data_IF_837611743187
#
_entry.id   IF_837611743187
#
_cell.length_a   1.000
_cell.length_b   1.000
_cell.length_c   1.000
_cell.angle_alpha   90.00
_cell.angle_beta   90.00
_cell.angle_gamma   90.00
#
_symmetry.space_group_name_H-M   'P 1'
#
loop_
_entity.id
_entity.type
_entity.pdbx_description
1 polymer ?
#
# COMPACT_ATOMS: atom_id res chain seq x y z
N UNK A 1 -9.38 -7.44 -34.06
CA UNK A 1 -10.55 -6.92 -32.93
C UNK A 1 -10.77 -5.65 -33.83
N UNK A 2 -12.38 -6.03 -34.71
CA UNK A 2 -13.20 -4.64 -35.14
C UNK A 2 -12.95 -3.37 -34.19
N UNK A 3 -13.66 -2.05 -34.72
CA UNK A 3 -13.81 -0.93 -33.67
C UNK A 3 -14.96 -1.18 -32.58
N UNK A 4 -16.16 -1.74 -32.94
CA UNK A 4 -17.00 -1.82 -32.33
C UNK A 4 -16.66 -2.99 -30.75
N UNK A 5 -16.06 -4.04 -30.92
CA UNK A 5 -15.60 -5.06 -29.90
C UNK A 5 -14.55 -4.50 -29.69
N UNK A 6 -13.77 -3.58 -29.83
CA UNK A 6 -12.38 -2.44 -28.76
C UNK A 6 -13.38 -1.90 -28.11
N UNK A 7 -14.21 -1.29 -28.45
CA UNK A 7 -15.30 0.16 -27.64
C UNK A 7 -15.82 -1.06 -26.36
N UNK A 8 -16.80 -1.99 -26.63
CA UNK A 8 -17.29 -2.83 -25.95
C UNK A 8 -16.37 -3.72 -25.19
N UNK A 9 -15.18 -3.72 -25.27
CA UNK A 9 -13.70 -4.43 -24.16
C UNK A 9 -13.58 -3.02 -23.59
N UNK A 10 -13.65 -1.83 -23.92
CA UNK A 10 -13.26 -0.77 -23.11
C UNK A 10 -14.25 -0.19 -22.09
N UNK A 11 -16.09 -0.09 -22.84
CA UNK A 11 -17.37 -0.05 -22.02
C UNK A 11 -17.11 -1.11 -20.60
N UNK A 12 -16.82 -2.65 -20.97
CA UNK A 12 -16.93 -3.34 -20.32
C UNK A 12 -15.86 -3.27 -18.98
N UNK A 13 -14.71 -3.08 -19.16
CA UNK A 13 -13.74 -2.45 -18.00
C UNK A 13 -13.72 -1.59 -17.26
N UNK A 14 -14.31 -0.35 -17.93
CA UNK A 14 -14.75 0.89 -16.69
C UNK A 14 -15.90 0.91 -15.85
N UNK A 15 -16.42 -0.27 -16.40
CA UNK A 15 -17.65 -0.47 -15.67
C UNK A 15 -17.41 -1.75 -14.57
N UNK A 16 -16.90 -3.04 -14.99
CA UNK A 16 -16.30 -3.44 -14.10
C UNK A 16 -15.36 -2.79 -12.72
N UNK A 17 -14.59 -1.89 -13.29
CA UNK A 17 -13.95 -1.14 -12.16
C UNK A 17 -14.82 -0.06 -11.47
N UNK A 18 -15.98 0.49 -11.78
CA UNK A 18 -16.49 1.59 -11.13
C UNK A 18 -17.42 0.67 -10.26
N UNK A 19 -18.00 -0.87 -10.70
CA UNK A 19 -19.19 -1.81 -9.77
C UNK A 19 -18.10 -2.41 -8.27
N UNK A 20 -16.82 -2.49 -8.97
CA UNK A 20 -15.73 -2.93 -7.67
C UNK A 20 -15.40 -1.63 -6.34
N UNK A 21 -15.58 -0.65 -7.33
CA UNK A 21 -15.20 0.45 -5.98
C UNK A 21 -16.57 0.35 -5.52
N UNK A 22 -17.53 -0.07 -5.91
CA UNK A 22 -18.72 -0.10 -4.98
C UNK A 22 -19.12 -0.91 -3.76
N UNK A 23 -18.28 -1.95 -4.60
CA UNK A 23 -18.05 -3.21 -3.30
C UNK A 23 -16.94 -2.82 -2.38
N UNK A 24 -16.28 -2.19 -2.93
CA UNK A 24 -14.91 -1.58 -2.04
C UNK A 24 -15.41 -0.46 -0.71
N UNK A 25 -16.32 0.26 -1.20
CA UNK A 25 -17.23 0.95 -0.37
C UNK A 25 -18.02 0.67 0.61
N UNK A 26 -18.54 -0.71 0.39
CA UNK A 26 -19.79 -0.74 1.30
C UNK A 26 -18.78 -1.82 2.56
N UNK A 27 -17.73 -2.44 1.70
CA UNK A 27 -17.22 -3.58 2.48
C UNK A 27 -15.90 -3.18 2.87
N UNK A 28 -15.00 -2.25 2.51
CA UNK A 28 -13.85 -2.29 2.79
C UNK A 28 -13.52 -0.91 3.99
N UNK A 29 -14.56 0.10 3.98
CA UNK A 29 -14.54 1.30 4.69
C UNK A 29 -14.00 1.48 6.49
N UNK A 30 -14.50 0.45 7.21
CA UNK A 30 -13.57 0.08 8.72
C UNK A 30 -12.32 -0.04 8.26
N UNK A 31 -11.95 -1.10 7.43
CA UNK A 31 -10.43 -1.12 7.10
C UNK A 31 -9.57 -0.25 7.13
N UNK A 32 -10.27 0.35 6.12
CA UNK A 32 -9.67 1.50 5.51
C UNK A 32 -9.63 3.05 6.55
N UNK A 33 -10.67 2.87 7.28
CA UNK A 33 -10.20 4.04 8.68
C UNK A 33 -9.48 3.61 9.95
N UNK A 34 -9.84 2.12 10.11
CA UNK A 34 -8.53 1.60 10.76
C UNK A 34 -7.04 1.97 10.69
N UNK A 35 -6.53 1.77 9.13
CA UNK A 35 -5.76 2.27 8.36
C UNK A 35 -5.36 3.24 8.08
N UNK A 36 -6.04 4.21 8.26
CA UNK A 36 -5.42 6.21 8.35
C UNK A 36 -5.52 6.24 9.82
N UNK A 37 -6.03 5.48 10.76
CA UNK A 37 -6.02 5.80 12.36
C UNK A 37 -4.38 5.45 12.70
N UNK A 38 -4.22 4.44 12.05
CA UNK A 38 -2.14 3.69 12.85
C UNK A 38 -1.77 4.41 11.57
N UNK A 39 -1.59 5.25 10.31
CA UNK A 39 -1.06 5.70 9.41
C UNK A 39 -0.94 7.29 10.44
N UNK A 40 -2.28 8.09 11.23
CA UNK A 40 -2.45 9.10 11.50
C UNK A 40 -1.76 9.16 13.22
N UNK A 41 -1.53 7.87 14.09
CA UNK A 41 -0.87 8.30 15.08
C UNK A 41 0.52 7.71 14.98
N UNK A 42 1.13 7.07 13.93
CA UNK A 42 2.39 7.21 13.88
C UNK A 42 2.96 8.50 13.44
N UNK A 43 1.91 9.35 12.69
CA UNK A 43 3.03 10.82 11.85
C UNK A 43 2.75 11.63 13.07
N UNK A 44 1.33 11.39 14.01
CA UNK A 44 1.43 12.46 15.09
C UNK A 44 2.74 12.19 16.09
N UNK A 45 2.75 11.02 16.08
CA UNK A 45 4.24 10.32 17.11
C UNK A 45 5.48 10.60 16.92
N UNK A 46 5.82 11.47 15.38
CA UNK A 46 6.82 11.56 14.80
C UNK A 46 7.41 10.25 13.83
N UNK A 47 6.64 9.41 13.98
CA UNK A 47 7.20 8.22 13.18
C UNK A 47 7.15 8.29 11.57
N UNK A 48 7.07 7.38 10.88
CA UNK A 48 7.59 7.41 9.36
C UNK A 48 6.61 6.37 8.56
N UNK A 49 6.40 6.46 7.37
CA UNK A 49 5.82 5.38 6.84
C UNK A 49 6.93 5.03 5.79
N UNK A 50 6.38 3.74 5.69
CA UNK A 50 7.52 2.36 4.59
C UNK A 50 6.19 2.22 3.85
N UNK A 51 6.48 2.22 2.49
CA UNK A 51 5.68 1.43 1.68
C UNK A 51 6.97 0.71 0.85
N UNK A 52 6.11 -0.38 0.48
CA UNK A 52 6.35 -1.74 -0.34
C UNK A 52 5.64 -2.11 -0.93
N UNK A 53 6.40 -2.70 -2.05
CA UNK A 53 5.21 -4.04 -3.48
C UNK A 53 6.02 -4.25 -4.70
N UNK A 54 5.67 -5.28 -5.38
CA UNK A 54 5.97 -5.36 -6.70
C UNK A 54 5.44 -5.15 -7.85
N UNK A 55 6.43 -4.46 -8.73
CA UNK A 55 5.36 -4.62 -10.45
C UNK A 55 5.08 -3.11 -10.28
N UNK A 56 3.08 -2.89 -10.54
CA UNK A 56 2.20 -2.18 -10.58
C UNK A 56 2.61 -1.33 -9.22
N UNK A 57 2.39 -2.45 -8.38
CA UNK A 57 1.99 -2.32 -6.65
C UNK A 57 3.68 -2.01 -5.92
N UNK A 58 4.52 -1.68 -7.01
CA UNK A 58 5.63 -0.75 -6.49
C UNK A 58 5.88 0.39 -7.27
N UNK A 59 5.23 0.79 -8.23
CA UNK A 59 4.71 2.08 -8.74
C UNK A 59 3.54 2.75 -7.82
N UNK A 60 2.35 2.35 -7.15
CA UNK A 60 1.55 2.42 -6.07
C UNK A 60 3.13 2.78 -4.44
N UNK A 61 3.81 2.58 -4.64
CA UNK A 61 4.33 2.32 -3.35
C UNK A 61 5.28 3.62 -3.27
N UNK A 62 5.75 4.07 -4.58
CA UNK A 62 6.44 5.12 -4.76
C UNK A 62 5.60 6.68 -4.95
N UNK A 63 4.25 6.40 -5.90
CA UNK A 63 3.47 7.32 -6.09
C UNK A 63 2.67 7.77 -4.35
N UNK A 64 2.53 6.79 -3.84
CA UNK A 64 1.73 7.19 -2.49
C UNK A 64 2.97 8.01 -1.33
N UNK A 65 3.97 7.05 -1.43
CA UNK A 65 5.48 8.33 -0.68
C UNK A 65 5.40 9.42 -1.02
N UNK A 66 5.39 9.83 -2.36
CA UNK A 66 5.47 11.27 -2.92
C UNK A 66 4.42 12.46 -2.87
N UNK A 67 3.24 11.71 -2.09
CA UNK A 67 1.95 11.99 -2.25
C UNK A 67 2.30 12.79 -0.08
N UNK A 68 2.64 12.15 0.56
CA UNK A 68 3.00 11.93 1.97
C UNK A 68 4.38 12.82 1.83
N UNK A 69 5.52 13.02 1.61
CA UNK A 69 5.96 13.65 1.09
C UNK A 69 6.08 15.20 0.84
N UNK A 70 5.60 15.25 0.17
CA UNK A 70 5.40 16.72 -0.74
C UNK A 70 3.56 16.90 -0.20
N UNK A 71 2.72 16.86 -1.03
CA UNK A 71 1.41 17.18 -0.73
C UNK A 71 0.06 16.64 -1.74
N UNK A 72 -1.39 16.09 -0.81
CA UNK A 72 -2.33 15.57 -1.51
C UNK A 72 -2.65 16.91 -2.32
N UNK A 73 -4.18 17.24 -1.59
CA UNK A 73 -4.65 17.92 -1.87
C UNK A 73 -4.22 19.69 -0.94
N UNK A 74 -3.82 18.98 0.70
CA UNK A 74 -3.98 20.39 1.75
C UNK A 74 -2.34 20.76 1.30
N UNK A 75 -2.06 22.12 1.63
CA UNK A 75 -0.86 23.13 1.36
C UNK A 75 -0.30 22.80 2.93
N UNK A 76 1.04 21.51 3.29
CA UNK A 76 1.38 21.59 4.42
C UNK A 76 2.69 21.12 4.50
N UNK A 77 3.42 21.26 5.45
CA UNK A 77 4.64 20.49 5.82
C UNK A 77 5.08 19.34 5.17
N UNK A 78 6.18 18.21 4.90
CA UNK A 78 6.13 17.00 4.13
C UNK A 78 6.12 15.96 5.23
N UNK A 79 5.24 15.06 5.14
CA UNK A 79 5.39 13.94 5.94
C UNK A 79 6.14 12.61 6.01
N UNK A 80 7.10 11.99 6.59
CA UNK A 80 7.64 11.26 6.68
C UNK A 80 7.88 10.35 6.29
N UNK A 81 7.36 9.92 4.49
CA UNK A 81 7.24 8.31 4.07
C UNK A 81 8.70 8.28 3.02
N UNK A 82 8.84 7.14 2.81
CA UNK A 82 9.96 5.86 2.05
C UNK A 82 9.40 4.66 1.46
N UNK A 83 9.42 4.52 0.15
CA UNK A 83 9.23 4.06 -0.90
C UNK A 83 10.22 3.28 -0.99
N UNK A 84 10.27 1.61 -0.10
CA UNK A 84 11.18 0.57 0.01
C UNK A 84 11.78 0.11 -1.96
N UNK A 85 11.10 0.77 -2.65
CA UNK A 85 11.69 -0.13 -4.25
C UNK A 85 12.19 1.03 -5.21
N UNK A 86 12.79 1.91 -4.92
CA UNK A 86 13.78 3.21 -5.40
C UNK A 86 14.79 2.94 -5.50
N UNK A 87 15.40 2.35 -4.64
CA UNK A 87 17.32 2.19 -4.44
C UNK A 87 17.85 0.79 -5.21
N UNK A 88 17.88 0.77 -6.49
CA UNK A 88 18.07 -0.30 -7.56
C UNK A 88 19.49 -0.90 -6.77
N UNK A 89 20.20 -0.20 -6.07
CA UNK A 89 21.46 -0.64 -5.61
C UNK A 89 21.16 -1.62 -4.44
N UNK A 90 20.62 -0.97 -3.55
CA UNK A 90 20.10 -2.17 -2.58
C UNK A 90 19.20 -2.92 -2.84
N UNK A 91 18.28 -3.18 -4.06
CA UNK A 91 17.62 -3.96 -4.39
C UNK A 91 18.38 -4.91 -5.18
N UNK A 92 19.05 -4.92 -5.68
CA UNK A 92 20.01 -5.46 -6.34
C UNK A 92 20.91 -5.91 -5.71
N UNK A 93 21.74 -5.58 -4.38
CA UNK A 93 22.66 -6.28 -4.17
C UNK A 93 21.93 -7.18 -2.69
N UNK A 94 20.98 -7.01 -2.37
CA UNK A 94 20.07 -7.69 -1.06
C UNK A 94 19.82 -8.81 -1.96
N UNK A 95 19.39 -8.46 -3.23
CA UNK A 95 18.63 -9.25 -4.16
C UNK A 95 19.64 -10.74 -4.20
N UNK A 96 20.70 -10.48 -5.20
CA UNK A 96 21.76 -10.94 -5.39
C UNK A 96 22.62 -11.95 -3.99
N UNK A 97 22.93 -11.06 -2.92
CA UNK A 97 23.39 -11.99 -1.53
C UNK A 97 22.37 -12.47 -0.64
N UNK A 98 21.39 -12.36 -1.06
CA UNK A 98 20.30 -12.94 0.54
C UNK A 98 18.99 -13.48 -0.62
N UNK A 99 18.77 -13.55 -1.73
CA UNK A 99 17.84 -13.73 -2.66
C UNK A 99 16.37 -12.83 -2.35
N UNK A 100 15.28 -12.73 -3.73
CA UNK A 100 14.70 -11.32 -3.93
C UNK A 100 13.81 -12.10 -2.62
N UNK A 101 13.32 -12.73 -1.96
CA UNK A 101 12.59 -12.76 -0.66
C UNK A 101 13.04 -11.74 0.26
N UNK A 102 14.00 -11.30 0.42
CA UNK A 102 14.89 -10.57 1.30
C UNK A 102 15.05 -8.99 1.18
N UNK A 103 14.47 -8.50 -0.20
CA UNK A 103 14.92 -7.15 -0.66
C UNK A 103 14.02 -6.44 0.03
N UNK A 104 12.54 -6.68 0.77
CA UNK A 104 12.07 -5.62 1.76
C UNK A 104 12.63 -5.75 3.44
N UNK A 105 12.34 -6.78 3.50
CA UNK A 105 12.79 -7.03 4.85
C UNK A 105 14.04 -6.73 5.12
N UNK A 106 15.11 -6.92 4.67
CA UNK A 106 16.56 -6.07 5.07
C UNK A 106 16.42 -4.64 4.94
N UNK A 107 15.58 -4.08 4.46
CA UNK A 107 15.56 -2.59 4.41
C UNK A 107 14.66 -2.28 5.25
N UNK A 108 13.12 -2.61 5.94
CA UNK A 108 12.97 -2.70 7.21
C UNK A 108 13.09 -2.49 8.31
N UNK A 109 14.13 -4.06 8.38
CA UNK A 109 15.12 -4.33 9.46
C UNK A 109 16.40 -2.74 9.64
N UNK A 110 16.67 -2.43 8.34
CA UNK A 110 17.64 -1.41 8.83
C UNK A 110 16.85 0.25 9.01
N UNK A 111 15.93 0.31 8.51
CA UNK A 111 14.96 1.48 8.62
C UNK A 111 14.47 2.11 9.29
N UNK A 112 13.47 0.75 9.80
CA UNK A 112 12.16 0.41 10.62
C UNK A 112 12.72 1.39 11.85
N UNK A 113 11.72 1.72 12.60
CA UNK A 113 12.23 2.03 14.21
C UNK A 113 10.66 1.42 14.76
N UNK A 114 10.06 1.37 16.07
CA UNK A 114 9.17 0.95 16.97
C UNK A 114 8.25 2.12 16.58
N UNK A 115 6.83 2.13 16.42
CA UNK A 115 5.93 2.95 16.24
C UNK A 115 5.68 3.02 14.75
N UNK A 116 6.93 3.46 13.76
CA UNK A 116 6.56 3.77 11.96
C UNK A 116 5.34 2.49 11.74
N UNK A 117 4.64 2.53 10.67
CA UNK A 117 4.16 1.97 9.79
C UNK A 117 4.33 1.97 8.81
N UNK A 118 4.54 0.01 8.55
CA UNK A 118 5.19 -0.23 7.19
C UNK A 118 3.34 -0.94 6.49
N UNK A 119 3.29 -0.43 5.06
CA UNK A 119 2.46 -0.54 4.31
C UNK A 119 2.74 -1.41 3.43
N UNK A 120 1.74 -2.72 3.07
CA UNK A 120 2.35 -3.49 2.49
C UNK A 120 1.41 -3.70 0.67
N UNK A 121 2.09 -3.90 -0.23
CA UNK A 121 0.74 -3.98 -1.09
C UNK A 121 1.12 -5.36 -2.29
N UNK A 122 0.13 -5.73 -2.27
CA UNK A 122 0.20 -7.48 -2.95
C UNK A 122 -0.71 -7.90 -3.53
N UNK A 123 -1.32 -7.66 -4.98
CA UNK A 123 -2.15 -7.84 -5.52
C UNK A 123 -2.98 -9.60 -5.37
N UNK A 124 -1.94 -10.31 -4.96
CA UNK A 124 -1.95 -11.92 -4.59
C UNK A 124 -2.24 -11.97 -2.86
N UNK A 125 -1.72 -11.61 -2.55
CA UNK A 125 -1.53 -11.44 -0.99
C UNK A 125 -0.71 -12.40 -0.36
N UNK A 126 0.42 -13.10 -1.43
CA UNK A 126 1.41 -14.19 -1.61
C UNK A 126 2.57 -13.97 -1.68
N UNK A 127 3.01 -12.56 -2.30
CA UNK A 127 4.38 -12.57 -2.60
C UNK A 127 5.16 -12.78 -1.75
N UNK A 128 6.31 -13.79 -1.10
CA UNK A 128 7.08 -13.85 -0.42
C UNK A 128 8.02 -12.58 0.15
N UNK A 129 8.55 -11.81 -0.67
CA UNK A 129 9.62 -10.39 -0.68
C UNK A 129 8.05 -9.93 0.07
N UNK A 130 7.03 -9.80 0.05
CA UNK A 130 6.24 -8.51 0.72
C UNK A 130 5.58 -9.35 1.90
N UNK A 131 5.79 -10.88 2.10
CA UNK A 131 5.26 -11.40 3.71
C UNK A 131 6.65 -11.12 4.51
N UNK A 132 7.76 -11.63 3.66
CA UNK A 132 9.00 -11.35 4.87
C UNK A 132 9.10 -10.12 5.34
N UNK A 133 8.41 -9.31 4.25
CA UNK A 133 8.38 -7.64 4.89
C UNK A 133 7.94 -7.20 6.13
N UNK A 134 6.51 -7.99 6.18
CA UNK A 134 5.72 -7.49 6.70
C UNK A 134 6.10 -7.90 8.24
N UNK A 135 6.38 -9.53 8.33
CA UNK A 135 7.55 -10.13 9.21
C UNK A 135 8.17 -9.68 9.87
N UNK A 136 9.39 -9.02 9.56
CA UNK A 136 9.95 -7.83 9.72
C UNK A 136 10.11 -6.51 10.26
N UNK A 137 8.79 -6.32 9.79
CA UNK A 137 8.11 -4.89 10.50
C UNK A 137 7.74 -5.30 12.10
N UNK A 138 6.90 -6.27 11.79
CA UNK A 138 5.90 -6.58 13.06
C UNK A 138 7.67 -7.31 14.23
N UNK A 139 8.38 -7.91 13.46
CA UNK A 139 9.60 -8.14 14.48
C UNK A 139 10.45 -7.04 15.15
N UNK A 140 10.29 -5.96 14.55
CA UNK A 140 10.38 -4.26 14.34
C UNK A 140 9.69 -3.77 15.64
N UNK A 141 8.30 -3.61 15.75
CA UNK A 141 7.61 -2.97 16.58
C UNK A 141 7.05 -2.23 15.46
N UNK A 142 6.28 -2.42 14.33
CA UNK A 142 6.19 -1.79 13.47
C UNK A 142 5.11 -2.18 12.81
N UNK A 143 3.71 -0.96 13.11
CA UNK A 143 2.63 -1.36 12.81
C UNK A 143 2.30 -1.90 10.92
N UNK A 144 1.39 -2.62 11.08
CA UNK A 144 1.50 -2.92 9.26
C UNK A 144 0.22 -2.94 8.90
N UNK A 145 0.02 -2.71 7.39
CA UNK A 145 -1.24 -2.50 7.14
C UNK A 145 -0.97 -3.19 5.41
N UNK A 146 -1.91 -4.04 5.37
CA UNK A 146 -2.04 -4.95 3.55
C UNK A 146 -2.59 -4.53 3.13
N UNK A 147 -2.24 -3.95 1.74
CA UNK A 147 -3.42 -4.07 1.04
C UNK A 147 -3.45 -5.49 -0.30
N UNK A 148 -4.29 -6.56 -0.20
CA UNK A 148 -4.58 -7.26 -0.80
C UNK A 148 -5.70 -7.31 -1.95
N UNK A 149 -5.76 -9.06 -2.68
CA UNK A 149 -6.59 -8.92 -3.42
C UNK A 149 -6.94 -10.46 -3.35
N UNK A 150 -8.05 -10.62 -4.25
CA UNK A 150 -8.16 -11.68 -4.02
C UNK A 150 -8.77 -12.62 -2.90
N UNK A 151 -8.93 -13.29 -2.07
CA UNK A 151 -9.02 -14.07 -0.30
C UNK A 151 -8.31 -13.05 0.37
N UNK A 152 -7.11 -12.05 -0.05
CA UNK A 152 -6.55 -12.00 1.21
C UNK A 152 -5.52 -12.39 1.09
N UNK A 153 -4.87 -13.89 0.47
CA UNK A 153 -3.81 -14.40 0.86
C UNK A 153 -3.18 -14.75 2.55
N UNK A 154 -1.83 -14.90 2.29
CA UNK A 154 -1.34 -14.95 3.73
C UNK A 154 -0.90 -13.61 4.04
N UNK A 155 -1.03 -12.46 3.50
CA UNK A 155 -0.99 -11.14 4.11
C UNK A 155 -2.33 -10.97 5.00
N UNK A 156 -3.01 -11.52 5.05
CA UNK A 156 -4.39 -11.26 5.39
C UNK A 156 -4.01 -11.90 7.04
N UNK A 157 -3.10 -13.06 6.93
CA UNK A 157 -2.65 -13.52 8.47
C UNK A 157 -1.58 -12.90 8.91
N UNK A 158 -0.85 -11.61 8.28
CA UNK A 158 0.60 -11.68 8.74
C UNK A 158 -0.31 -9.95 9.41
N UNK A 159 -0.62 -9.41 8.54
CA UNK A 159 -0.47 -7.62 8.91
C UNK A 159 -1.94 -7.45 10.20
N UNK A 160 -1.49 -6.30 10.48
CA UNK A 160 -2.23 -5.82 12.09
C UNK A 160 -3.54 -5.36 11.53
N UNK A 161 -3.51 -4.79 9.60
CA UNK A 161 -4.82 -4.39 9.26
C UNK A 161 -5.07 -4.56 7.52
N UNK A 162 -5.62 -5.06 7.45
CA UNK A 162 -5.58 -5.73 6.11
C UNK A 162 -7.50 -5.25 5.31
N UNK A 163 -6.87 -4.76 4.13
CA UNK A 163 -7.79 -4.40 2.99
C UNK A 163 -8.18 -4.95 1.54
N UNK A 164 -8.72 -5.86 1.80
CA UNK A 164 -8.97 -7.01 0.69
C UNK A 164 -9.87 -7.12 0.22
N UNK A 165 -9.29 -6.61 -1.45
CA UNK A 165 -10.60 -6.82 -2.93
C UNK A 165 -10.77 -7.72 -2.81
N UNK A 166 -11.79 -8.18 -3.40
CA UNK A 166 -12.41 -9.33 -3.90
C UNK A 166 -12.80 -8.97 -5.36
N UNK A 167 -11.67 -9.32 -5.58
CA UNK A 167 -11.74 -9.45 -7.35
C UNK A 167 -10.49 -10.59 -7.86
N UNK A 168 -10.63 -11.13 -8.65
CA UNK A 168 -8.94 -12.22 -9.53
C UNK A 168 -8.24 -11.06 -10.61
N UNK A 169 -9.06 -10.24 -10.67
CA UNK A 169 -8.31 -9.14 -11.74
C UNK A 169 -7.14 -8.44 -11.39
N UNK A 170 -6.15 -8.59 -11.74
CA UNK A 170 -4.77 -7.60 -10.98
C UNK A 170 -4.95 -6.41 -11.42
N UNK A 171 -5.47 -6.10 -12.88
CA UNK A 171 -5.68 -4.73 -12.98
C UNK A 171 -6.76 -3.80 -11.87
N UNK A 172 -8.25 -4.62 -11.94
CA UNK A 172 -8.81 -4.04 -10.99
C UNK A 172 -8.75 -3.68 -9.93
N UNK A 173 -7.83 -4.88 -9.59
CA UNK A 173 -7.36 -4.92 -7.49
C UNK A 173 -6.60 -3.79 -7.53
N UNK A 174 -5.36 -3.29 -7.97
CA UNK A 174 -4.25 -2.25 -8.52
C UNK A 174 -5.04 -0.88 -8.47
N UNK A 175 -6.44 -1.03 -8.95
CA UNK A 175 -6.49 0.32 -9.45
C UNK A 175 -7.71 0.49 -8.27
N UNK A 176 -8.09 -0.22 -7.33
CA UNK A 176 -9.08 0.19 -6.19
C UNK A 176 -7.26 0.52 -4.92
N UNK A 177 -6.47 -0.45 -5.33
CA UNK A 177 -5.52 -0.03 -4.23
C UNK A 177 -4.64 1.03 -4.29
N UNK A 178 -4.58 2.12 -5.45
CA UNK A 178 -4.13 3.53 -5.32
C UNK A 178 -5.73 4.05 -5.11
N UNK A 179 -6.43 4.23 -5.10
CA UNK A 179 -7.57 4.81 -5.08
C UNK A 179 -7.92 4.78 -3.19
N UNK A 180 -7.65 3.49 -2.56
CA UNK A 180 -7.55 3.15 -1.48
C UNK A 180 -6.30 4.54 -0.80
N UNK A 181 -5.22 3.82 -1.42
CA UNK A 181 -4.32 4.86 -1.24
C UNK A 181 -4.26 6.38 -0.88
N UNK A 182 -5.25 7.10 -2.07
CA UNK A 182 -5.59 8.18 -1.76
C UNK A 182 -6.30 8.92 -0.95
N UNK A 183 -7.45 7.63 -0.77
CA UNK A 183 -8.09 7.83 0.76
C UNK A 183 -7.34 7.99 2.09
N UNK A 184 -6.64 7.09 2.20
CA UNK A 184 -5.55 7.61 3.00
C UNK A 184 -4.91 8.58 3.62
N UNK A 185 -4.51 9.08 2.19
CA UNK A 185 -3.41 10.75 2.22
C UNK A 185 -4.69 11.90 2.55
N UNK A 186 -5.89 11.59 2.03
CA UNK A 186 -6.54 12.46 2.26
C UNK A 186 -7.50 12.61 4.00
N UNK A 187 -8.14 11.42 4.36
CA UNK A 187 -7.85 11.23 5.40
C UNK A 187 -6.89 11.76 6.82
N UNK A 188 -5.50 11.38 6.40
CA UNK A 188 -4.62 11.96 7.00
C UNK A 188 -4.38 13.74 6.79
N UNK A 189 -4.38 13.82 6.01
CA UNK A 189 -4.10 15.75 5.57
C UNK A 189 -5.22 16.27 6.77
N UNK A 190 -6.76 15.70 6.26
CA UNK A 190 -7.72 15.92 7.42
C UNK A 190 -7.36 16.05 8.63
N UNK A 191 -7.37 15.10 9.37
CA UNK A 191 -6.92 14.54 10.60
C UNK A 191 -5.23 15.56 11.23
N UNK A 192 -4.37 15.88 10.64
CA UNK A 192 -3.32 16.46 10.80
C UNK A 192 -3.52 17.93 10.63
N UNK A 193 -4.78 18.28 9.76
CA UNK A 193 -4.88 19.91 9.42
C UNK A 193 -6.25 20.40 10.87
N UNK A 194 -6.73 19.68 11.69
CA UNK A 194 -7.51 19.69 12.62
C UNK A 194 -6.57 20.46 14.40
N UNK A 195 -5.03 19.88 14.08
CA UNK A 195 -4.13 19.65 15.52
C UNK A 195 -3.31 20.53 15.15
N UNK A 196 -3.49 21.76 14.04
CA UNK A 196 -3.10 23.07 13.89
C UNK A 196 -3.63 24.52 14.27
#
# INVERSE_FOLDING_TARGET
>A
MDREQAIDLINSSLREGAELRIVVARDCSTAIFEAAGLIIMCLRAGGKLLFFGNGGSAADAQHLAAEFVGRFVRERAGLPAIALTTDSSVLTAVGNDYGFDQIFARQVQALGRPGDVAIAISTSGNSPNIIEGVKAARKGYLKTIGLSGKDGGLLAAEADVVITIASTSTARIQECHITIGHLLCELTEEALAEGT
#
